data_IF_263476795881
#
_entry.id   IF_263476795881
#
_cell.length_a   1.000
_cell.length_b   1.000
_cell.length_c   1.000
_cell.angle_alpha   90.00
_cell.angle_beta   90.00
_cell.angle_gamma   90.00
#
_symmetry.space_group_name_H-M   'P 1'
#
loop_
_entity.id
_entity.type
_entity.pdbx_description
1 polymer ?
#
# COMPACT_ATOMS: atom_id res chain seq x y z
N UNK A 1 15.43 7.44 24.62
CA UNK A 1 15.49 6.65 23.53
C UNK A 1 14.56 7.08 22.16
N UNK A 2 14.93 7.58 21.16
CA UNK A 2 13.77 8.71 20.20
C UNK A 2 13.69 7.26 19.05
N UNK A 3 12.64 7.18 19.06
CA UNK A 3 12.46 6.05 17.61
C UNK A 3 11.39 6.96 16.57
N UNK A 4 11.34 6.34 15.47
CA UNK A 4 10.72 7.00 14.43
C UNK A 4 9.67 5.68 13.98
N UNK A 5 8.53 6.22 12.90
CA UNK A 5 7.82 5.68 12.18
C UNK A 5 7.51 5.98 11.35
N UNK A 6 7.79 5.40 9.93
CA UNK A 6 8.17 6.17 8.47
C UNK A 6 7.79 4.85 7.52
N UNK A 7 7.21 5.50 6.05
CA UNK A 7 7.13 4.11 5.28
C UNK A 7 8.04 4.41 4.68
N UNK A 8 8.50 2.65 4.24
CA UNK A 8 9.80 2.37 3.21
C UNK A 8 10.02 2.07 2.34
N UNK A 9 10.21 1.83 1.39
CA UNK A 9 10.13 0.61 0.18
C UNK A 9 11.48 0.19 0.05
N UNK A 10 12.73 0.82 -0.27
CA UNK A 10 14.15 -0.07 -0.23
C UNK A 10 14.59 0.27 0.35
N UNK A 11 14.16 0.89 1.63
CA UNK A 11 15.45 1.64 3.04
C UNK A 11 16.51 2.41 2.56
N UNK A 12 16.21 2.57 1.18
CA UNK A 12 17.26 3.76 1.38
C UNK A 12 17.51 5.11 2.04
N UNK A 13 16.54 5.71 2.17
CA UNK A 13 16.51 6.73 2.73
C UNK A 13 17.29 6.80 4.63
N UNK A 14 16.62 5.06 4.61
CA UNK A 14 17.15 5.12 6.13
C UNK A 14 18.90 5.03 6.67
N UNK A 15 19.27 4.27 5.12
CA UNK A 15 20.80 3.68 5.22
C UNK A 15 21.27 5.27 5.00
N UNK A 16 20.71 6.19 4.00
CA UNK A 16 21.29 7.51 3.67
C UNK A 16 21.51 8.14 5.43
N UNK A 17 20.46 7.99 6.34
CA UNK A 17 20.48 8.37 7.35
C UNK A 17 20.85 7.46 8.32
N UNK A 18 21.59 6.98 8.55
CA UNK A 18 22.54 6.00 9.45
C UNK A 18 21.21 5.16 10.28
N UNK A 19 19.94 4.92 9.43
CA UNK A 19 19.02 4.20 10.51
C UNK A 19 18.80 2.82 9.96
N UNK A 20 18.55 2.36 11.16
CA UNK A 20 17.69 0.52 10.60
C UNK A 20 16.54 0.23 11.39
N UNK A 21 15.95 -0.34 9.99
CA UNK A 21 14.28 -1.31 10.35
C UNK A 21 14.67 -2.09 12.03
N UNK A 22 14.10 -2.41 13.40
CA UNK A 22 13.98 -3.14 14.01
C UNK A 22 13.43 -4.29 13.44
N UNK A 23 13.95 -5.47 14.23
CA UNK A 23 14.22 -7.09 13.77
C UNK A 23 12.33 -7.31 13.90
N UNK A 24 11.54 -6.70 15.02
CA UNK A 24 10.18 -6.39 15.16
C UNK A 24 9.32 -5.36 14.73
N UNK A 25 10.21 -4.51 14.15
CA UNK A 25 9.77 -2.96 13.61
C UNK A 25 8.82 -3.13 12.69
N UNK A 26 8.56 -3.69 11.77
CA UNK A 26 7.13 -3.88 11.13
C UNK A 26 6.09 -3.74 11.18
N UNK A 27 5.29 -2.69 11.23
CA UNK A 27 4.00 -2.63 11.74
C UNK A 27 3.02 -2.98 10.19
N UNK A 28 3.61 -2.93 9.26
CA UNK A 28 2.28 -2.77 8.25
C UNK A 28 3.21 -2.83 6.80
N UNK A 29 2.95 -4.05 5.91
CA UNK A 29 3.33 -4.84 4.80
C UNK A 29 2.25 -4.17 3.31
N UNK A 30 2.23 -2.35 3.02
CA UNK A 30 1.51 -1.74 2.16
C UNK A 30 1.78 -2.32 0.78
N UNK A 31 0.34 -1.79 -0.08
CA UNK A 31 0.11 -2.22 -1.22
C UNK A 31 -0.81 -1.06 -1.70
N UNK A 32 -0.97 -0.70 -2.98
CA UNK A 32 -2.16 -0.04 -3.83
C UNK A 32 -3.44 -1.33 -3.66
N UNK A 33 -4.36 -0.12 -3.18
CA UNK A 33 -5.78 -1.01 -2.93
C UNK A 33 -6.93 -0.22 -3.78
N UNK A 34 -7.29 -1.27 -4.87
CA UNK A 34 -8.55 -0.60 -5.27
C UNK A 34 -10.13 -0.53 -4.50
N UNK A 35 -10.34 0.56 -3.81
CA UNK A 35 -11.47 0.37 -2.65
C UNK A 35 -12.88 1.18 -3.13
N UNK A 36 -13.98 0.81 -2.48
CA UNK A 36 -15.10 1.45 -3.55
C UNK A 36 -16.34 1.66 -2.00
N UNK A 37 -16.98 2.67 -2.21
CA UNK A 37 -17.20 2.66 -0.84
C UNK A 37 -18.59 1.75 -0.50
N UNK A 38 -19.06 1.01 0.50
CA UNK A 38 -20.08 -0.19 1.14
C UNK A 38 -21.20 0.33 0.26
N UNK A 39 -22.06 1.11 -0.46
CA UNK A 39 -23.23 1.84 -0.74
C UNK A 39 -23.10 1.46 -2.02
N UNK A 40 -22.03 0.96 -3.01
CA UNK A 40 -21.63 1.35 -4.38
C UNK A 40 -21.85 0.35 -4.92
N UNK A 41 -21.86 -1.07 -3.84
CA UNK A 41 -22.30 -2.49 -4.55
C UNK A 41 -22.41 -2.66 -5.79
N UNK A 42 -23.67 -2.01 -6.47
CA UNK A 42 -24.30 -2.17 -7.75
C UNK A 42 -24.26 -1.14 -8.79
N UNK A 43 -22.90 -0.15 -8.18
CA UNK A 43 -22.48 1.23 -9.12
C UNK A 43 -21.74 0.23 -10.45
N UNK A 44 -22.78 0.46 -11.91
CA UNK A 44 -22.20 -0.24 -12.94
C UNK A 44 -20.74 0.23 -13.35
N UNK A 45 -20.62 1.61 -12.93
CA UNK A 45 -19.18 2.58 -13.00
C UNK A 45 -17.92 2.05 -12.26
N UNK A 46 -18.24 1.28 -11.20
CA UNK A 46 -17.35 0.53 -9.81
C UNK A 46 -16.72 -1.05 -10.60
N UNK A 47 -18.16 -1.59 -11.08
CA UNK A 47 -17.69 -2.97 -12.08
C UNK A 47 -17.01 -2.72 -12.91
N UNK A 48 -17.59 -1.81 -13.91
CA UNK A 48 -16.27 -1.18 -14.84
C UNK A 48 -14.86 -0.61 -14.72
N UNK A 49 -14.91 0.10 -14.44
CA UNK A 49 -13.31 0.80 -13.36
C UNK A 49 -12.73 -0.62 -12.93
N UNK A 50 -13.03 -1.62 -11.91
CA UNK A 50 -12.44 -2.53 -11.59
C UNK A 50 -11.87 -4.05 -12.91
N UNK A 51 -12.89 -3.90 -13.78
CA UNK A 51 -12.97 -5.15 -14.88
C UNK A 51 -11.47 -4.43 -15.57
N UNK A 52 -11.22 -3.13 -15.93
CA UNK A 52 -10.27 -2.34 -16.58
C UNK A 52 -8.98 -2.46 -15.92
N UNK A 53 -8.90 -2.05 -14.66
CA UNK A 53 -8.19 -2.65 -13.70
C UNK A 53 -7.05 -4.34 -13.95
N UNK A 54 -7.87 -5.23 -13.36
CA UNK A 54 -8.13 -6.49 -13.55
C UNK A 54 -7.57 -6.89 -14.84
N UNK A 55 -8.36 -6.49 -16.43
CA UNK A 55 -7.30 -6.64 -17.50
C UNK A 55 -6.04 -5.96 -17.64
N UNK A 56 -5.65 -4.77 -16.93
CA UNK A 56 -4.59 -4.16 -17.52
C UNK A 56 -3.15 -4.75 -16.21
N UNK A 57 -3.88 -5.51 -15.43
CA UNK A 57 -2.98 -6.26 -14.74
C UNK A 57 -3.40 -7.78 -14.74
N UNK A 58 -3.08 -8.46 -15.62
CA UNK A 58 -3.41 -9.77 -16.15
C UNK A 58 -4.61 -10.73 -15.07
N UNK A 59 -4.98 -9.96 -14.57
CA UNK A 59 -5.55 -11.16 -13.22
C UNK A 59 -7.40 -10.78 -13.01
#
# INVERSE_FOLDING_TARGET
STSIVDITSTGSTLRANRLKVLEDGIILRSQACLVSARRSHTSRRVEEIAARIRAGLEI
#
